data_IF_588919584349
#
_entry.id   IF_588919584349
#
_cell.length_a   1.000
_cell.length_b   1.000
_cell.length_c   1.000
_cell.angle_alpha   90.00
_cell.angle_beta   90.00
_cell.angle_gamma   90.00
#
_symmetry.space_group_name_H-M   'P 1'
#
loop_
_entity.id
_entity.type
_entity.pdbx_description
1 polymer ?
#
# COMPACT_ATOMS: atom_id res chain seq x y z
N UNK A 1 43.45 -54.73 -28.53
CA UNK A 1 42.48 -53.50 -29.24
C UNK A 1 41.19 -54.48 -28.45
N UNK A 2 40.11 -54.20 -27.93
CA UNK A 2 38.81 -54.61 -27.53
C UNK A 2 37.57 -53.59 -27.38
N UNK A 3 37.20 -53.00 -28.62
CA UNK A 3 36.40 -51.80 -28.33
C UNK A 3 35.14 -52.46 -28.13
N UNK A 4 34.17 -52.99 -27.10
CA UNK A 4 33.15 -53.29 -27.54
C UNK A 4 32.55 -51.82 -27.03
N UNK A 5 31.66 -51.67 -28.48
CA UNK A 5 30.45 -50.76 -28.73
C UNK A 5 29.29 -51.09 -27.78
N UNK A 6 29.36 -50.44 -26.03
CA UNK A 6 28.17 -50.25 -26.04
C UNK A 6 26.94 -49.62 -26.66
N UNK A 7 26.37 -50.40 -27.13
CA UNK A 7 24.61 -50.24 -27.80
C UNK A 7 23.63 -49.52 -26.76
N UNK A 8 23.26 -48.68 -26.81
CA UNK A 8 21.95 -48.84 -25.16
C UNK A 8 21.31 -49.30 -25.24
N UNK A 9 21.38 -50.52 -24.62
CA UNK A 9 19.92 -51.35 -24.91
C UNK A 9 19.12 -50.91 -24.19
N UNK A 10 18.01 -49.92 -24.82
CA UNK A 10 16.84 -49.38 -24.29
C UNK A 10 15.46 -50.51 -24.90
N UNK A 11 15.18 -50.99 -23.17
CA UNK A 11 13.72 -51.55 -23.57
C UNK A 11 12.41 -50.88 -23.41
N UNK A 12 11.44 -51.60 -24.29
CA UNK A 12 10.39 -51.16 -24.52
C UNK A 12 9.67 -50.72 -23.37
N UNK A 13 9.67 -51.44 -22.45
CA UNK A 13 9.33 -50.60 -21.16
C UNK A 13 10.17 -49.18 -20.89
N UNK A 14 11.30 -49.54 -20.86
CA UNK A 14 11.70 -48.19 -20.23
C UNK A 14 11.60 -46.91 -21.32
N UNK A 15 11.00 -47.30 -22.46
CA UNK A 15 10.53 -45.88 -23.34
C UNK A 15 9.02 -45.73 -23.24
N UNK A 16 8.15 -46.72 -22.56
CA UNK A 16 6.89 -46.69 -22.24
C UNK A 16 6.48 -45.75 -20.93
N UNK A 17 7.56 -46.51 -19.70
CA UNK A 17 7.14 -45.80 -18.37
C UNK A 17 7.91 -44.15 -18.76
N UNK A 18 9.18 -44.25 -19.18
CA UNK A 18 10.08 -42.45 -19.78
C UNK A 18 8.69 -41.74 -20.35
N UNK A 19 7.99 -42.46 -21.16
CA UNK A 19 7.10 -41.65 -22.32
C UNK A 19 5.69 -41.56 -21.37
N UNK A 20 5.70 -42.22 -20.58
CA UNK A 20 4.19 -41.99 -19.60
C UNK A 20 4.53 -40.90 -18.72
N UNK A 21 5.16 -40.77 -18.25
CA UNK A 21 5.82 -39.76 -17.04
C UNK A 21 6.18 -38.45 -18.27
N UNK A 22 6.60 -38.06 -19.38
CA UNK A 22 6.58 -37.12 -19.82
C UNK A 22 5.59 -37.03 -20.15
N UNK A 23 4.68 -37.46 -20.83
CA UNK A 23 3.25 -36.91 -21.26
C UNK A 23 2.27 -36.64 -19.85
N UNK A 24 2.11 -37.80 -19.14
CA UNK A 24 1.42 -37.17 -17.82
C UNK A 24 2.20 -35.68 -17.41
N UNK A 25 3.26 -35.59 -16.86
CA UNK A 25 3.68 -33.94 -16.78
C UNK A 25 3.19 -32.92 -18.20
N UNK A 26 3.65 -33.37 -18.85
CA UNK A 26 2.92 -32.56 -19.61
C UNK A 26 1.58 -32.06 -19.91
N UNK A 27 0.47 -33.07 -19.74
CA UNK A 27 -0.55 -32.86 -19.13
C UNK A 27 -0.95 -32.50 -18.03
N UNK A 28 -0.56 -32.65 -17.00
CA UNK A 28 -0.60 -31.76 -15.61
C UNK A 28 -0.24 -30.62 -15.59
N UNK A 29 0.77 -30.06 -16.11
CA UNK A 29 1.39 -28.99 -16.59
C UNK A 29 0.71 -27.68 -17.27
N UNK A 30 -0.13 -28.63 -17.92
CA UNK A 30 -1.35 -27.53 -19.28
C UNK A 30 -2.26 -27.47 -18.56
N UNK A 31 -2.72 -28.64 -18.26
CA UNK A 31 -4.36 -28.32 -17.00
C UNK A 31 -3.98 -27.78 -15.83
N UNK A 32 -3.30 -27.74 -15.19
CA UNK A 32 -2.99 -26.80 -14.33
C UNK A 32 -2.96 -25.45 -14.40
N UNK A 33 -1.90 -25.05 -15.47
CA UNK A 33 -1.66 -23.52 -15.91
C UNK A 33 -3.01 -23.17 -16.64
N UNK A 34 -4.10 -24.21 -17.29
CA UNK A 34 -5.46 -23.66 -17.70
C UNK A 34 -6.24 -23.75 -16.71
N UNK A 35 -6.56 -24.56 -15.27
CA UNK A 35 -7.37 -24.11 -14.12
C UNK A 35 -6.85 -23.02 -13.64
N UNK A 36 -5.11 -22.68 -13.31
CA UNK A 36 -4.83 -21.78 -12.43
C UNK A 36 -4.59 -20.48 -13.03
N UNK A 37 -5.27 -20.12 -14.76
CA UNK A 37 -5.18 -18.90 -14.81
C UNK A 37 -5.98 -17.96 -13.94
N UNK A 38 -5.54 -16.99 -13.62
CA UNK A 38 -5.82 -15.66 -13.06
C UNK A 38 -7.02 -15.01 -13.85
N UNK A 39 -8.10 -15.05 -13.09
CA UNK A 39 -9.28 -14.37 -13.51
C UNK A 39 -9.33 -12.94 -14.07
N UNK A 40 -8.56 -12.53 -14.93
CA UNK A 40 -8.14 -11.15 -15.68
C UNK A 40 -9.33 -10.97 -16.34
N UNK A 41 -10.59 -11.31 -16.48
CA UNK A 41 -12.07 -11.25 -17.71
C UNK A 41 -13.11 -10.47 -16.43
N UNK A 42 -12.50 -10.48 -15.28
CA UNK A 42 -13.50 -10.26 -14.23
C UNK A 42 -13.05 -9.15 -12.94
N UNK A 43 -12.36 -8.13 -13.09
CA UNK A 43 -11.51 -7.10 -12.82
C UNK A 43 -11.78 -5.49 -13.17
N UNK A 44 -12.39 -4.43 -12.63
CA UNK A 44 -12.14 -3.51 -13.22
C UNK A 44 -10.76 -2.66 -12.45
N UNK A 45 -10.38 -1.74 -13.43
CA UNK A 45 -9.17 -1.20 -13.56
C UNK A 45 -9.27 0.27 -12.84
N UNK A 46 -8.69 0.60 -11.66
CA UNK A 46 -9.06 2.08 -10.94
C UNK A 46 -7.09 3.00 -11.27
N UNK A 47 -6.91 3.51 -12.51
CA UNK A 47 -5.64 3.76 -12.24
C UNK A 47 -4.84 2.94 -12.68
N UNK A 48 -3.68 2.86 -12.20
CA UNK A 48 -2.46 2.26 -12.36
C UNK A 48 -2.19 1.19 -11.12
N UNK A 49 -2.44 1.45 -9.99
CA UNK A 49 -2.65 1.06 -8.16
C UNK A 49 -3.38 0.01 -7.76
N UNK A 50 -4.80 0.16 -8.40
CA UNK A 50 -5.81 -0.61 -7.91
C UNK A 50 -6.96 -0.82 -9.55
N UNK A 51 -7.34 -2.29 -8.96
CA UNK A 51 -7.99 -2.96 -9.30
C UNK A 51 -9.39 -4.07 -7.96
N UNK A 52 -10.64 -3.85 -8.73
CA UNK A 52 -11.17 -4.34 -7.68
C UNK A 52 -12.32 -5.55 -8.54
N UNK A 53 -12.04 -6.97 -8.17
CA UNK A 53 -12.98 -8.05 -8.73
C UNK A 53 -14.14 -7.95 -8.72
N UNK A 54 -14.87 -8.50 -9.65
CA UNK A 54 -16.68 -8.72 -9.35
C UNK A 54 -17.05 -9.03 -8.57
N UNK A 55 -16.01 -9.96 -7.52
CA UNK A 55 -16.27 -10.41 -6.34
C UNK A 55 -16.58 -9.90 -4.66
N UNK A 56 -15.96 -8.13 -5.22
CA UNK A 56 -15.53 -6.88 -3.94
C UNK A 56 -14.19 -7.55 -3.88
N UNK A 57 -13.18 -8.15 -4.18
CA UNK A 57 -11.93 -8.47 -3.94
C UNK A 57 -10.98 -6.93 -4.66
N UNK A 58 -10.21 -6.09 -3.48
CA UNK A 58 -9.58 -5.23 -3.93
C UNK A 58 -8.39 -5.56 -3.70
N UNK A 59 -7.69 -5.96 -5.38
CA UNK A 59 -6.02 -5.55 -5.32
C UNK A 59 -5.31 -4.41 -5.46
N UNK A 60 -4.39 -4.67 -5.16
CA UNK A 60 -3.23 -3.63 -4.52
C UNK A 60 -2.53 -3.83 -5.46
N UNK A 61 -1.73 -3.12 -6.69
CA UNK A 61 -0.48 -3.07 -7.10
C UNK A 61 0.66 -2.36 -6.71
N UNK A 62 1.49 -3.20 -6.10
CA UNK A 62 2.82 -2.66 -5.29
C UNK A 62 4.10 -2.44 -5.69
N UNK A 63 4.59 -1.47 -6.58
CA UNK A 63 5.86 -1.04 -7.45
C UNK A 63 6.86 -1.95 -6.38
N UNK A 64 7.07 -1.66 -5.17
CA UNK A 64 8.45 -1.91 -3.78
C UNK A 64 8.94 -3.22 -3.80
N UNK A 65 10.07 -3.64 -4.02
CA UNK A 65 10.17 -4.84 -3.93
C UNK A 65 9.88 -5.21 -1.94
N UNK A 66 9.54 -6.26 -1.67
CA UNK A 66 9.79 -6.51 -0.25
C UNK A 66 11.17 -6.99 0.04
N UNK A 67 11.49 -6.98 1.64
CA UNK A 67 12.79 -7.30 2.07
C UNK A 67 12.59 -7.51 3.86
N UNK A 68 11.66 -6.92 4.13
CA UNK A 68 11.15 -7.14 5.41
C UNK A 68 10.72 -6.48 6.16
N UNK A 69 10.93 -4.90 5.61
CA UNK A 69 10.42 -3.47 5.62
C UNK A 69 9.04 -3.59 5.75
N UNK A 70 7.63 -4.53 5.01
CA UNK A 70 6.40 -4.39 5.16
C UNK A 70 5.45 -3.30 4.10
N UNK A 71 6.84 -2.81 3.32
CA UNK A 71 6.26 -1.98 2.41
C UNK A 71 4.88 -2.71 1.61
N UNK A 72 4.67 -4.00 1.21
CA UNK A 72 3.49 -4.76 0.98
C UNK A 72 2.06 -4.64 1.68
N UNK A 73 2.63 -4.39 3.00
CA UNK A 73 1.53 -3.94 4.06
C UNK A 73 0.99 -2.70 4.05
N UNK A 74 1.91 -1.95 4.01
CA UNK A 74 2.11 -0.29 4.25
C UNK A 74 0.96 0.49 3.68
N UNK A 75 1.60 -0.06 1.99
CA UNK A 75 0.84 0.36 0.81
C UNK A 75 -0.40 0.68 0.56
N UNK A 76 -0.99 -0.95 0.85
CA UNK A 76 -2.45 -1.38 0.81
C UNK A 76 -3.01 -1.13 1.72
N UNK A 77 -2.69 -0.71 3.36
CA UNK A 77 -3.66 -0.35 4.10
C UNK A 77 -3.78 1.32 3.72
N UNK A 78 -3.01 1.75 3.41
CA UNK A 78 -3.30 3.36 3.06
C UNK A 78 -4.21 3.49 2.28
N UNK A 79 -4.41 2.12 1.17
CA UNK A 79 -5.66 2.69 -0.29
C UNK A 79 -7.18 2.02 0.39
N UNK A 80 -7.12 0.95 1.04
CA UNK A 80 -8.13 0.04 1.94
C UNK A 80 -8.41 1.18 2.91
N UNK A 81 -7.91 2.26 3.58
CA UNK A 81 -8.52 3.52 4.40
C UNK A 81 -9.22 4.32 3.21
N UNK A 82 -8.13 4.86 2.37
CA UNK A 82 -9.01 5.88 1.62
C UNK A 82 -10.34 5.22 0.66
N UNK A 83 -10.46 4.22 0.49
CA UNK A 83 -11.48 3.45 -0.30
C UNK A 83 -12.62 3.39 0.78
N UNK A 84 -12.10 3.03 2.28
CA UNK A 84 -13.30 2.30 2.86
C UNK A 84 -13.33 0.86 2.48
N UNK A 85 -12.44 -0.16 2.37
CA UNK A 85 -12.34 -1.20 1.82
C UNK A 85 -12.09 -2.12 3.68
N UNK A 86 -12.72 -3.24 3.83
CA UNK A 86 -12.54 -4.13 4.64
C UNK A 86 -11.21 -4.89 4.46
N UNK A 87 -10.16 -4.84 4.97
CA UNK A 87 -8.72 -5.38 5.18
C UNK A 87 -8.49 -6.91 4.68
N UNK A 88 -9.68 -7.76 4.93
CA UNK A 88 -10.19 -8.88 4.32
C UNK A 88 -9.73 -8.89 2.89
N UNK A 89 -10.75 -8.09 2.67
CA UNK A 89 -11.34 -8.25 0.64
C UNK A 89 -9.55 -7.24 0.50
N UNK A 90 -8.77 -7.29 0.46
CA UNK A 90 -7.37 -6.61 0.07
C UNK A 90 -6.45 -7.19 -0.10
N UNK A 91 -6.09 -7.60 -1.01
CA UNK A 91 -4.92 -8.34 -2.26
C UNK A 91 -3.95 -7.75 -2.22
N UNK A 92 -2.58 -8.14 -2.55
CA UNK A 92 -1.49 -7.21 -3.25
C UNK A 92 -0.98 -8.02 -4.33
N UNK A 93 -0.82 -7.39 -5.29
CA UNK A 93 -0.13 -8.21 -6.50
C UNK A 93 1.19 -7.60 -7.13
N UNK A 94 2.21 -8.06 -7.37
CA UNK A 94 3.25 -6.72 -7.97
C UNK A 94 3.21 -5.95 -8.70
N UNK A 95 3.42 -4.68 -8.94
CA UNK A 95 3.14 -3.82 -9.96
C UNK A 95 3.77 -4.82 -11.43
N UNK A 96 2.96 -4.48 -12.25
CA UNK A 96 3.25 -4.40 -13.68
C UNK A 96 4.73 -3.54 -14.03
N UNK A 97 5.32 -3.62 -15.31
CA UNK A 97 6.45 -2.37 -15.50
C UNK A 97 5.40 -1.46 -16.92
N UNK A 98 5.65 -0.30 -16.00
CA UNK A 98 4.95 1.12 -16.59
C UNK A 98 5.65 1.87 -15.69
N UNK A 99 5.35 3.46 -16.27
CA UNK A 99 5.74 4.67 -15.77
C UNK A 99 4.57 4.86 -14.93
N UNK A 100 3.81 4.22 -14.50
CA UNK A 100 2.88 4.52 -13.22
C UNK A 100 3.29 4.42 -12.24
N UNK A 101 4.74 3.21 -12.27
CA UNK A 101 5.08 2.38 -10.85
C UNK A 101 6.52 3.65 -10.77
N UNK A 102 7.04 4.23 -11.27
CA UNK A 102 8.71 4.69 -11.04
C UNK A 102 8.63 5.28 -9.32
N UNK A 103 10.00 4.55 -8.95
CA UNK A 103 9.87 5.88 -7.72
C UNK A 103 10.90 7.29 -7.99
N UNK A 104 10.32 7.96 -8.21
CA UNK A 104 11.10 9.45 -8.84
C UNK A 104 11.86 9.50 -7.52
N UNK A 105 11.87 9.39 -6.41
CA UNK A 105 12.92 9.99 -5.06
C UNK A 105 14.05 8.75 -4.89
N UNK A 106 13.81 7.67 -5.30
CA UNK A 106 15.11 6.67 -5.56
C UNK A 106 15.48 6.82 -6.81
N UNK A 107 14.87 7.11 -8.03
CA UNK A 107 15.30 6.59 -9.59
C UNK A 107 16.51 8.25 -10.00
N UNK A 108 16.54 9.48 -8.82
CA UNK A 108 17.64 10.51 -9.49
C UNK A 108 19.14 9.71 -9.04
N UNK A 109 19.73 11.03 -9.99
CA UNK A 109 20.62 10.94 -10.17
C UNK A 109 22.05 10.90 -9.33
N UNK A 110 21.87 11.24 -8.26
CA UNK A 110 22.32 10.97 -7.43
C UNK A 110 22.74 9.53 -6.59
N UNK A 111 22.58 8.70 -6.79
CA UNK A 111 22.05 7.03 -5.85
C UNK A 111 23.49 6.38 -7.00
N UNK A 112 23.63 6.56 -8.37
CA UNK A 112 24.91 6.00 -9.19
C UNK A 112 25.16 7.26 -9.87
N UNK A 113 25.70 7.79 -9.20
CA UNK A 113 26.62 8.95 -9.20
C UNK A 113 28.18 8.78 -9.21
N UNK A 114 28.43 8.00 -8.18
CA UNK A 114 29.75 7.02 -7.42
C UNK A 114 29.80 6.10 -8.48
N UNK A 115 28.95 5.59 -9.39
CA UNK A 115 29.42 4.24 -10.24
C UNK A 115 29.96 4.44 -11.73
N UNK A 116 30.54 5.74 -11.21
CA UNK A 116 31.32 5.44 -12.74
C UNK A 116 31.03 5.32 -14.17
N UNK A 117 31.99 4.74 -14.94
CA UNK A 117 31.25 4.13 -16.09
C UNK A 117 30.08 3.42 -16.17
N UNK A 118 29.88 2.60 -14.96
CA UNK A 118 28.84 1.91 -15.59
C UNK A 118 27.34 2.21 -15.34
N UNK A 119 27.09 3.71 -15.61
CA UNK A 119 26.23 4.71 -15.96
C UNK A 119 25.56 4.37 -17.17
N UNK A 120 26.57 3.80 -18.08
CA UNK A 120 26.54 3.45 -19.86
C UNK A 120 25.31 2.75 -19.48
N UNK A 121 25.00 1.75 -18.15
CA UNK A 121 23.65 0.54 -18.00
C UNK A 121 22.33 1.60 -18.32
N UNK A 122 22.34 2.75 -18.18
CA UNK A 122 21.50 3.87 -18.42
C UNK A 122 20.09 3.37 -18.46
N UNK A 123 19.34 3.01 -17.03
CA UNK A 123 17.94 2.85 -16.87
C UNK A 123 17.48 4.68 -17.17
N UNK A 124 16.52 4.89 -18.47
CA UNK A 124 15.71 6.25 -18.16
C UNK A 124 15.70 6.65 -16.75
N UNK A 125 16.38 7.77 -16.23
CA UNK A 125 16.23 8.39 -15.21
C UNK A 125 14.26 8.24 -14.71
N UNK A 126 13.75 7.88 -15.75
CA UNK A 126 12.47 8.16 -15.80
C UNK A 126 11.49 6.53 -15.67
N UNK A 127 12.33 5.77 -15.57
CA UNK A 127 11.73 4.03 -16.12
C UNK A 127 12.32 3.12 -14.80
N UNK A 128 13.15 3.31 -13.82
CA UNK A 128 13.56 2.51 -12.96
C UNK A 128 12.61 2.19 -11.60
N UNK A 129 12.02 1.10 -11.25
CA UNK A 129 11.25 0.71 -10.20
C UNK A 129 12.62 -0.11 -9.24
N UNK A 130 12.53 1.28 -8.30
CA UNK A 130 13.87 1.20 -7.20
C UNK A 130 12.93 0.75 -5.98
N UNK A 131 13.88 -0.20 -4.97
CA UNK A 131 13.51 0.06 -3.94
C UNK A 131 14.75 0.53 -2.84
N UNK A 132 15.05 1.52 -2.94
CA UNK A 132 16.32 2.32 -2.00
C UNK A 132 16.09 3.96 -1.08
N UNK A 133 16.92 4.29 -0.71
CA UNK A 133 16.99 5.23 0.20
C UNK A 133 15.66 5.53 1.01
N UNK A 134 15.13 4.44 1.84
CA UNK A 134 14.39 4.85 2.70
C UNK A 134 13.13 5.47 1.65
N UNK A 135 12.80 5.39 0.55
CA UNK A 135 11.68 6.63 -0.48
C UNK A 135 10.13 5.89 -0.25
N UNK A 136 10.18 4.31 -0.02
CA UNK A 136 9.30 3.70 -0.58
C UNK A 136 7.73 4.59 0.06
N UNK A 137 7.83 4.56 1.37
CA UNK A 137 6.84 5.56 1.80
C UNK A 137 6.67 7.09 1.21
N UNK A 138 7.49 8.10 1.42
CA UNK A 138 7.92 8.90 1.02
C UNK A 138 7.48 9.59 -0.50
N UNK A 139 7.44 8.44 -1.23
CA UNK A 139 6.96 8.42 -2.90
C UNK A 139 5.97 8.06 -3.51
N UNK A 140 5.04 7.31 -2.57
CA UNK A 140 4.02 6.09 -3.03
C UNK A 140 2.68 6.60 -2.04
N UNK A 141 3.23 6.99 -0.76
CA UNK A 141 1.78 7.31 -0.16
C UNK A 141 1.13 8.49 -0.40
N UNK A 142 1.14 9.35 -1.14
CA UNK A 142 0.24 10.48 -1.59
C UNK A 142 -0.32 9.66 -3.01
N UNK A 143 0.48 8.57 -3.95
CA UNK A 143 -0.70 8.36 -5.07
C UNK A 143 -1.21 7.00 -4.96
N UNK A 144 -1.18 6.49 -3.56
CA UNK A 144 -1.88 5.65 -3.28
C UNK A 144 -3.50 6.29 -2.44
N UNK A 145 -2.76 7.08 -1.96
CA UNK A 145 -4.21 7.94 -1.35
C UNK A 145 -4.81 8.07 -2.21
N UNK A 146 -4.71 9.38 -3.21
CA UNK A 146 -4.99 9.53 -4.68
C UNK A 146 -5.98 8.57 -5.34
N UNK A 147 -5.15 7.05 -5.97
CA UNK A 147 -6.15 5.99 -6.68
C UNK A 147 -6.87 5.61 -5.57
N UNK A 148 -6.94 5.46 -4.19
CA UNK A 148 -7.83 5.12 -3.21
C UNK A 148 -9.20 6.09 -3.39
N UNK A 149 -8.97 7.26 -3.03
CA UNK A 149 -10.02 8.28 -3.30
C UNK A 149 -10.76 8.71 -4.23
N UNK A 150 -10.27 8.59 -5.23
CA UNK A 150 -10.48 8.36 -6.98
C UNK A 150 -11.73 7.25 -7.04
N UNK A 151 -10.68 6.41 -6.76
CA UNK A 151 -11.53 4.83 -6.92
C UNK A 151 -13.11 4.60 -5.97
N UNK A 152 -13.05 5.56 -4.60
CA UNK A 152 -14.22 5.87 -3.63
C UNK A 152 -15.16 6.68 -4.59
N UNK A 153 -14.52 8.00 -5.21
CA UNK A 153 -15.49 8.93 -5.86
C UNK A 153 -16.18 8.42 -6.79
N UNK A 154 -15.75 7.51 -7.73
CA UNK A 154 -15.81 6.61 -9.15
C UNK A 154 -17.35 5.79 -8.40
N UNK A 155 -17.50 4.97 -7.34
CA UNK A 155 -18.14 3.91 -6.77
C UNK A 155 -19.20 4.98 -6.56
N UNK A 156 -19.04 5.56 -5.24
CA UNK A 156 -20.16 6.62 -4.97
C UNK A 156 -20.64 7.36 -5.89
N UNK A 157 -20.64 7.75 -6.67
CA UNK A 157 -20.86 8.30 -7.71
C UNK A 157 -22.04 6.93 -8.58
N UNK A 158 -21.46 6.22 -8.73
CA UNK A 158 -22.04 5.06 -8.84
C UNK A 158 -23.17 4.08 -8.68
N UNK A 159 -23.28 4.28 -7.10
CA UNK A 159 -24.35 3.39 -6.18
C UNK A 159 -25.56 5.17 -6.23
N UNK A 160 -24.61 6.12 -6.23
CA UNK A 160 -26.14 7.51 -6.12
C UNK A 160 -26.37 7.47 -7.18
N UNK A 161 -26.07 7.67 -8.41
CA UNK A 161 -26.58 7.24 -9.60
C UNK A 161 -28.17 6.60 -9.77
N UNK A 162 -27.66 4.93 -9.04
CA UNK A 162 -28.13 3.95 -9.08
C UNK A 162 -29.97 4.59 -7.96
N UNK A 163 -29.46 4.70 -6.75
CA UNK A 163 -30.26 5.59 -5.48
C UNK A 163 -31.22 6.22 -6.14
N UNK A 164 -30.47 6.90 -7.45
CA UNK A 164 -31.14 8.56 -7.25
C UNK A 164 -31.24 9.48 -6.40
N UNK A 165 -29.68 9.57 -5.73
CA UNK A 165 -29.38 10.66 -4.34
C UNK A 165 -28.36 11.50 -5.26
N UNK A 166 -27.48 12.33 -4.11
CA UNK A 166 -26.93 13.09 -4.43
C UNK A 166 -25.34 12.24 -3.69
N UNK A 167 -24.38 12.36 -4.93
CA UNK A 167 -23.23 11.51 -4.35
C UNK A 167 -22.68 11.57 -2.82
N UNK A 168 -22.96 12.81 -1.90
CA UNK A 168 -22.52 13.74 -1.00
C UNK A 168 -23.64 12.93 -0.11
N UNK A 169 -24.54 12.21 -0.36
CA UNK A 169 -25.15 11.26 0.59
C UNK A 169 -24.74 10.27 1.09
N UNK A 170 -24.07 9.24 0.21
CA UNK A 170 -23.47 7.93 0.12
C UNK A 170 -21.87 8.74 1.21
N UNK A 171 -21.69 6.91 1.49
CA UNK A 171 -20.54 6.52 2.08
C UNK A 171 -19.64 5.64 1.76
N UNK A 172 -18.42 5.02 2.26
CA UNK A 172 -18.08 3.58 1.92
C UNK A 172 -17.49 3.16 3.58
N UNK A 173 -18.32 1.99 3.69
CA UNK A 173 -18.00 0.88 4.70
C UNK A 173 -17.58 -0.48 4.46
N UNK A 174 -16.72 -0.87 4.76
CA UNK A 174 -16.36 -2.84 4.91
C UNK A 174 -16.55 -2.79 2.94
N UNK A 175 -16.27 -2.51 2.18
CA UNK A 175 -15.78 -2.25 1.03
C UNK A 175 -17.42 -2.66 0.05
N UNK A 176 -17.82 -1.62 1.03
CA UNK A 176 -19.49 -0.88 0.12
C UNK A 176 -19.77 0.26 0.02
N UNK A 177 -20.28 0.96 -0.94
CA UNK A 177 -21.26 2.12 -0.68
C UNK A 177 -22.26 1.84 0.18
N UNK A 178 -22.89 2.82 1.20
CA UNK A 178 -23.45 2.81 2.07
C UNK A 178 -24.34 4.13 1.89
N UNK A 179 -25.63 4.11 1.80
CA UNK A 179 -26.95 5.48 1.97
C UNK A 179 -28.33 4.55 2.76
N UNK A 180 -27.96 5.30 3.74
CA UNK A 180 -28.67 4.97 4.89
C UNK A 180 -29.07 3.13 5.44
N UNK A 181 -29.95 3.07 5.13
CA UNK A 181 -30.12 1.56 5.34
C UNK A 181 -29.85 0.29 4.04
N UNK A 182 -29.76 1.25 2.80
CA UNK A 182 -29.39 0.89 1.45
C UNK A 182 -27.49 0.52 1.28
N UNK A 183 -27.37 -0.51 0.78
CA UNK A 183 -25.33 -0.53 0.55
C UNK A 183 -25.96 -1.40 -0.71
N UNK A 184 -24.34 -1.21 -1.74
CA UNK A 184 -24.48 -2.27 -2.57
C UNK A 184 -22.13 -2.28 -2.68
N UNK A 185 -22.47 -3.32 -2.82
CA UNK A 185 -21.13 -4.03 -2.61
C UNK A 185 -20.12 -3.39 -3.99
N UNK A 186 -18.68 -3.33 -3.51
CA UNK A 186 -17.48 -2.87 -4.77
C UNK A 186 -17.66 -3.49 -6.08
N UNK A 187 -17.84 -4.96 -5.71
CA UNK A 187 -17.59 -5.36 -7.21
C UNK A 187 -18.58 -5.43 -8.35
N UNK A 188 -20.39 -5.44 -7.35
CA UNK A 188 -21.07 -4.82 -8.62
C UNK A 188 -21.13 -3.25 -9.10
N UNK A 189 -20.43 -2.62 -8.83
CA UNK A 189 -20.09 -1.22 -9.11
C UNK A 189 -18.86 -1.13 -9.98
N UNK A 190 -17.73 -1.93 -9.92
CA UNK A 190 -16.93 -1.78 -9.92
C UNK A 190 -16.72 -1.55 -11.62
N UNK A 191 -17.62 -2.29 -12.53
CA UNK A 191 -17.48 -2.53 -13.52
C UNK A 191 -17.91 -1.35 -14.37
N UNK A 192 -19.34 -0.82 -13.62
CA UNK A 192 -19.82 0.69 -14.02
C UNK A 192 -18.99 2.08 -13.85
N UNK A 193 -18.41 1.62 -12.62
CA UNK A 193 -17.35 3.00 -12.15
C UNK A 193 -16.49 3.07 -12.69
N UNK A 194 -15.20 2.02 -13.25
CA UNK A 194 -14.52 2.12 -13.80
C UNK A 194 -14.66 2.71 -15.42
N UNK A 195 -15.92 3.18 -15.58
CA UNK A 195 -16.44 3.63 -17.12
C UNK A 195 -16.76 5.14 -17.04
N UNK A 196 -16.52 5.69 -15.71
CA UNK A 196 -16.40 6.94 -14.78
C UNK A 196 -15.41 7.86 -15.05
N UNK A 197 -15.57 8.77 -15.73
CA UNK A 197 -14.51 9.74 -15.94
C UNK A 197 -14.23 10.28 -14.18
N UNK A 198 -13.06 10.44 -13.62
CA UNK A 198 -12.89 10.63 -12.53
C UNK A 198 -13.10 12.70 -12.01
N UNK A 199 -13.91 12.32 -10.95
CA UNK A 199 -14.94 13.77 -10.81
C UNK A 199 -13.34 14.36 -10.46
N UNK A 200 -13.08 15.62 -10.63
CA UNK A 200 -11.25 16.45 -9.75
C UNK A 200 -11.83 16.12 -8.79
N UNK A 201 -10.46 16.13 -8.05
CA UNK A 201 -9.99 16.11 -6.74
C UNK A 201 -10.65 17.46 -6.19
N UNK A 202 -11.40 18.13 -5.80
CA UNK A 202 -11.49 19.38 -5.72
C UNK A 202 -13.51 19.38 -5.38
N UNK A 203 -13.99 18.39 -5.97
CA UNK A 203 -15.31 18.52 -5.71
C UNK A 203 -15.85 17.90 -4.45
N UNK A 204 -15.44 18.75 -3.05
CA UNK A 204 -15.78 18.65 -1.60
C UNK A 204 -15.61 17.19 -1.09
N UNK A 205 -14.86 15.95 -1.98
CA UNK A 205 -14.76 14.65 -0.80
C UNK A 205 -13.21 15.32 -0.23
N UNK A 206 -13.84 16.12 1.15
CA UNK A 206 -13.25 16.04 2.10
C UNK A 206 -11.80 14.77 2.33
N UNK A 207 -10.49 14.60 1.69
CA UNK A 207 -9.59 13.63 2.15
C UNK A 207 -9.66 13.86 3.83
N UNK A 208 -10.37 13.13 4.23
CA UNK A 208 -10.74 12.26 5.39
C UNK A 208 -9.82 12.79 5.97
N UNK A 209 -9.50 13.39 6.95
CA UNK A 209 -8.49 13.52 7.67
C UNK A 209 -8.70 12.12 8.85
N UNK A 210 -7.29 11.34 8.64
CA UNK A 210 -6.95 10.22 9.10
C UNK A 210 -8.20 10.25 10.48
N UNK A 211 -9.03 8.55 10.66
CA UNK A 211 -9.72 8.53 11.34
C UNK A 211 -9.25 7.78 12.96
N UNK A 212 -8.08 8.89 13.40
CA UNK A 212 -7.90 9.01 14.36
C UNK A 212 -8.71 9.52 15.49
N UNK A 213 -10.01 10.14 15.05
CA UNK A 213 -10.60 11.30 15.89
C UNK A 213 -11.86 10.52 16.55
N UNK A 214 -12.42 9.36 16.02
CA UNK A 214 -13.59 8.90 16.33
C UNK A 214 -13.58 7.59 17.77
N UNK A 215 -12.46 7.88 18.40
CA UNK A 215 -12.22 7.41 20.06
C UNK A 215 -12.34 8.74 20.79
N UNK A 216 -13.14 9.22 21.03
CA UNK A 216 -14.08 10.26 21.88
C UNK A 216 -14.70 9.63 23.20
N UNK A 217 -13.97 8.85 23.99
CA UNK A 217 -14.20 8.10 24.83
C UNK A 217 -14.96 9.35 25.68
N UNK A 218 -16.34 9.67 26.74
CA UNK A 218 -17.21 10.04 27.07
C UNK A 218 -16.09 10.54 28.24
N UNK A 219 -15.41 11.42 28.25
CA UNK A 219 -15.28 12.18 29.93
C UNK A 219 -15.44 13.11 29.67
N UNK A 220 -17.03 13.21 30.71
CA UNK A 220 -16.80 14.95 31.71
C UNK A 220 -15.83 15.49 31.82
N UNK A 221 -16.53 17.21 31.35
CA UNK A 221 -15.72 18.38 31.62
C UNK A 221 -14.82 18.26 33.22
N UNK A 222 -13.35 19.43 32.37
CA UNK A 222 -12.98 20.30 33.18
C UNK A 222 -12.13 21.29 32.00
N UNK A 223 -12.62 22.86 31.60
CA UNK A 223 -12.21 23.25 31.04
C UNK A 223 -10.72 23.95 31.86
N UNK A 224 -9.86 23.83 30.90
CA UNK A 224 -7.75 24.18 31.19
C UNK A 224 -7.65 24.67 30.31
N UNK A 225 -7.34 26.22 30.38
CA UNK A 225 -6.66 26.96 29.53
C UNK A 225 -5.61 26.70 29.32
N UNK A 226 -5.28 26.42 28.43
CA UNK A 226 -3.55 26.49 28.03
C UNK A 226 -2.87 26.91 27.04
N UNK A 227 -2.25 27.85 27.79
CA UNK A 227 -1.70 29.49 26.77
C UNK A 227 -0.66 28.85 25.68
N UNK A 228 -0.43 29.36 24.76
CA UNK A 228 0.78 28.96 23.86
C UNK A 228 1.76 28.96 23.96
N UNK A 229 2.70 27.72 23.35
CA UNK A 229 4.43 27.88 23.64
C UNK A 229 4.71 27.62 22.10
N UNK A 230 5.53 28.57 21.81
CA UNK A 230 6.46 29.24 21.01
C UNK A 230 7.18 27.94 20.73
N UNK A 231 6.99 27.56 19.57
CA UNK A 231 7.92 26.47 18.90
C UNK A 231 9.38 27.21 18.23
N UNK A 232 10.43 27.16 19.34
CA UNK A 232 11.71 27.52 19.05
C UNK A 232 12.48 26.43 17.68
N UNK A 233 12.66 26.17 16.62
CA UNK A 233 13.73 25.46 15.81
C UNK A 233 14.97 25.44 16.15
N UNK A 234 14.95 24.83 16.46
CA UNK A 234 16.50 23.75 16.56
C UNK A 234 17.15 23.24 15.62
N UNK A 235 17.51 23.71 14.98
CA UNK A 235 18.73 23.74 13.69
C UNK A 235 19.99 22.79 14.31
N UNK A 236 19.94 21.14 14.03
CA UNK A 236 21.21 20.26 14.04
C UNK A 236 22.49 20.66 13.43
N UNK A 237 23.54 20.89 13.94
CA UNK A 237 24.75 21.09 13.36
C UNK A 237 25.42 19.67 12.98
N UNK A 238 26.15 18.99 11.65
CA UNK A 238 26.93 18.32 11.18
C UNK A 238 27.46 17.68 12.53
N UNK A 239 27.92 16.45 13.11
CA UNK A 239 29.27 16.02 13.90
C UNK A 239 29.14 14.77 13.50
N UNK A 240 30.19 13.93 12.72
CA UNK A 240 30.86 12.76 13.38
C UNK A 240 30.29 11.66 14.01
N UNK A 241 30.09 10.69 13.51
CA UNK A 241 29.26 9.58 14.52
C UNK A 241 30.52 9.01 15.61
N UNK A 242 30.45 8.22 16.83
CA UNK A 242 31.07 7.68 17.48
C UNK A 242 31.30 6.38 17.91
N UNK A 243 32.59 5.92 17.74
CA UNK A 243 32.89 4.56 17.40
C UNK A 243 32.44 3.85 18.59
N UNK A 244 31.72 2.95 18.54
CA UNK A 244 31.52 1.60 19.04
C UNK A 244 32.21 1.05 20.18
N UNK A 245 31.77 1.25 21.48
CA UNK A 245 32.62 0.57 22.83
C UNK A 245 32.14 1.15 23.97
N UNK A 246 31.52 2.17 24.54
CA UNK A 246 30.79 2.86 25.59
C UNK A 246 30.25 2.27 26.17
N UNK A 247 29.78 1.64 27.04
CA UNK A 247 28.49 1.51 28.03
C UNK A 247 27.90 2.46 28.26
N UNK A 248 26.34 2.14 28.25
CA UNK A 248 25.57 3.16 28.77
C UNK A 248 25.38 3.75 30.16
N UNK A 249 25.81 5.07 30.57
CA UNK A 249 25.35 5.48 31.72
C UNK A 249 24.20 5.55 31.89
N UNK A 250 23.50 5.09 33.13
CA UNK A 250 22.05 5.24 33.85
C UNK A 250 21.55 6.33 34.06
N UNK A 251 20.99 7.12 33.51
CA UNK A 251 19.62 8.75 33.31
C UNK A 251 19.21 8.58 34.62
N UNK A 252 19.79 8.97 35.65
CA UNK A 252 18.69 8.88 36.78
C UNK A 252 17.76 10.28 36.79
N UNK A 253 16.29 9.67 36.24
CA UNK A 253 15.53 11.00 36.47
C UNK A 253 15.35 11.27 37.89
N UNK A 254 15.36 12.30 38.39
CA UNK A 254 15.59 12.84 39.49
C UNK A 254 13.86 14.14 39.06
N UNK A 255 12.41 13.75 39.51
CA UNK A 255 11.31 14.02 39.69
C UNK A 255 11.31 15.25 41.10
N UNK A 256 11.65 16.41 40.73
CA UNK A 256 11.63 17.83 41.88
C UNK A 256 10.04 18.25 41.82
N UNK A 257 9.21 17.56 43.06
CA UNK A 257 7.50 18.11 43.20
C UNK A 257 8.06 19.74 44.53
N UNK A 258 7.95 20.26 44.30
CA UNK A 258 7.61 21.55 44.89
C UNK A 258 6.41 21.28 45.84
N UNK A 259 6.29 21.85 46.90
CA UNK A 259 5.21 21.49 47.73
C UNK A 259 3.90 23.46 47.19
N UNK A 260 2.71 23.23 47.47
CA UNK A 260 1.74 24.00 46.83
C UNK A 260 2.12 25.65 48.66
N UNK A 261 2.17 26.43 47.50
CA UNK A 261 2.14 27.68 48.51
C UNK A 261 0.37 27.98 49.00
N UNK A 262 0.58 28.14 50.15
CA UNK A 262 -0.85 28.61 50.91
C UNK A 262 -0.60 30.45 50.83
N UNK A 263 -2.13 30.85 50.07
CA UNK A 263 -2.27 31.76 50.08
C UNK A 263 -3.17 32.14 51.33
N UNK A 264 -3.09 33.66 52.19
CA UNK A 264 -3.63 33.88 53.54
C UNK A 264 -5.27 34.06 53.18
N UNK A 265 -5.59 33.60 54.31
CA UNK A 265 -7.40 34.17 54.11
C UNK A 265 -7.16 35.48 54.68
N UNK A 266 -8.60 36.51 53.76
CA UNK A 266 -8.57 37.86 54.58
C UNK A 266 -10.14 37.65 55.37
N UNK A 267 -9.99 38.29 56.46
CA UNK A 267 -11.51 38.22 57.00
C UNK A 267 -11.39 39.22 58.36
N UNK A 268 -12.07 40.32 58.15
CA UNK A 268 -11.91 41.06 59.36
C UNK A 268 -11.03 41.44 60.08
#
# INVERSE_FOLDING_TARGET
>A
MKGQSQLLNMDRRTVLIGGGIGVGLIVGWSSWRWLAQPQGRNEARFGSYLKIGRDGRVIVAVPQVETGQGIWTALPQLVADELGAAWEMVGVEPAPFGPGFVNPLAGGQDCFEELGPIRRFQLDDDAARITARSTSVAAFEQPMREAGAIARAMLVATAAARWNVAPGACDTRDGKVVNGSNSIGFGELAEEAAGRSPSAPGCGLVIARSPASRCRASTSRRRATVRSVSARMCAFPNSSSPRFGSRPREARFKVSRRPPALSPATAG
#
